data_IF_621955646135
#
_entry.id   IF_621955646135
#
_cell.length_a   1.000
_cell.length_b   1.000
_cell.length_c   1.000
_cell.angle_alpha   90.00
_cell.angle_beta   90.00
_cell.angle_gamma   90.00
#
_symmetry.space_group_name_H-M   'P 1'
#
loop_
_entity.id
_entity.type
_entity.pdbx_description
1 polymer ?
#
# COMPACT_ATOMS: atom_id res chain seq x y z
N UNK A 1 3.63 -8.91 20.91
CA UNK A 1 2.92 -7.90 20.43
C UNK A 1 2.99 -6.11 21.16
N UNK A 2 2.92 -6.13 22.06
CA UNK A 2 3.16 -4.32 22.62
C UNK A 2 4.84 -4.32 22.67
N UNK A 3 5.79 -5.18 22.78
CA UNK A 3 7.18 -4.93 22.58
C UNK A 3 7.84 -4.31 21.33
N UNK A 4 6.92 -5.18 20.28
CA UNK A 4 6.77 -4.97 18.60
C UNK A 4 6.60 -3.48 18.38
N UNK A 5 5.36 -2.74 18.31
CA UNK A 5 4.94 -1.84 18.24
C UNK A 5 5.97 -0.52 19.39
N UNK A 6 6.33 -0.94 20.60
CA UNK A 6 7.47 -0.37 21.25
C UNK A 6 8.46 0.01 20.91
N UNK A 7 9.32 -1.20 19.77
CA UNK A 7 10.46 -1.03 18.87
C UNK A 7 10.19 -0.34 17.86
N UNK A 8 8.98 -0.30 16.95
CA UNK A 8 8.66 -0.19 15.83
C UNK A 8 8.01 1.49 15.69
N UNK A 9 7.27 2.13 16.20
CA UNK A 9 6.71 3.59 16.92
C UNK A 9 7.54 4.57 16.86
N UNK A 10 8.77 3.96 17.61
CA UNK A 10 9.63 5.10 17.42
C UNK A 10 10.85 5.58 16.15
N UNK A 11 10.88 4.02 15.43
CA UNK A 11 11.24 4.19 14.34
C UNK A 11 11.02 4.97 12.58
N UNK A 12 9.32 4.78 12.63
CA UNK A 12 8.72 5.17 12.14
C UNK A 12 8.92 6.73 11.46
N UNK A 13 8.40 7.44 10.32
CA UNK A 13 8.66 8.03 9.19
C UNK A 13 10.16 9.12 10.15
N UNK A 14 11.30 8.71 9.80
CA UNK A 14 11.99 9.38 10.74
C UNK A 14 12.92 10.88 9.91
N UNK A 15 12.13 11.53 9.33
CA UNK A 15 12.70 12.22 8.34
C UNK A 15 11.41 13.61 8.75
N UNK A 16 10.49 13.53 9.54
CA UNK A 16 9.95 13.93 9.78
C UNK A 16 9.13 14.19 11.33
N UNK A 17 9.80 15.58 11.56
CA UNK A 17 9.81 15.82 13.14
C UNK A 17 8.94 15.70 13.78
N UNK A 18 7.46 15.60 13.66
CA UNK A 18 5.96 15.57 14.19
C UNK A 18 6.14 13.89 15.02
N UNK A 19 6.77 12.75 14.25
CA UNK A 19 6.30 11.38 14.61
C UNK A 19 7.87 11.60 15.89
N UNK A 20 8.39 11.91 15.91
CA UNK A 20 10.05 12.11 17.32
C UNK A 20 9.12 12.47 18.31
N UNK A 21 8.31 13.29 18.49
CA UNK A 21 7.45 13.92 19.54
C UNK A 21 6.97 12.75 20.66
N UNK A 22 7.19 12.82 21.49
CA UNK A 22 6.78 11.53 22.52
C UNK A 22 5.41 11.63 22.62
N UNK A 23 4.81 12.78 22.90
CA UNK A 23 3.18 12.96 22.36
C UNK A 23 2.01 11.78 21.28
N UNK A 24 2.91 12.13 20.02
CA UNK A 24 2.69 11.18 19.01
C UNK A 24 2.93 9.94 19.28
N UNK A 25 4.13 9.29 19.63
CA UNK A 25 4.56 8.12 19.66
C UNK A 25 3.33 7.26 20.64
N UNK A 26 2.94 8.13 21.92
CA UNK A 26 2.18 7.64 22.81
C UNK A 26 0.68 7.34 21.74
N UNK A 27 -0.16 8.34 21.14
CA UNK A 27 -0.64 7.77 20.45
C UNK A 27 -1.09 6.73 19.34
N UNK A 28 0.56 6.56 18.66
CA UNK A 28 0.67 5.04 17.96
C UNK A 28 0.42 4.25 18.82
N UNK A 29 1.27 3.67 20.02
CA UNK A 29 1.28 2.66 20.81
C UNK A 29 -0.07 2.55 20.98
N UNK A 30 -0.83 3.40 21.57
CA UNK A 30 -2.17 3.15 22.29
C UNK A 30 -3.27 2.56 21.04
N UNK A 31 -3.36 3.68 20.25
CA UNK A 31 -4.17 3.12 18.91
C UNK A 31 -3.43 1.74 18.30
N UNK A 32 -2.45 1.34 17.92
CA UNK A 32 -1.96 0.05 17.43
C UNK A 32 -1.94 -1.11 18.52
N UNK A 33 -1.80 -0.72 19.80
CA UNK A 33 -2.02 -1.63 20.50
C UNK A 33 -3.77 -1.98 21.23
N UNK A 34 -4.38 -1.66 21.00
CA UNK A 34 -5.74 -1.22 20.99
C UNK A 34 -6.11 -2.57 19.59
N UNK A 35 -6.15 -1.79 18.34
CA UNK A 35 -6.18 -2.38 17.40
C UNK A 35 -5.76 -4.08 17.23
N UNK A 36 -4.64 -4.12 17.73
CA UNK A 36 -4.07 -5.74 17.70
C UNK A 36 -4.84 -6.42 19.06
N UNK A 37 -4.84 -5.85 20.34
CA UNK A 37 -5.50 -6.05 20.44
C UNK A 37 -7.42 -7.03 20.22
N UNK A 38 -7.35 -6.46 19.53
CA UNK A 38 -9.15 -6.39 18.60
C UNK A 38 -9.02 -8.03 17.48
N UNK A 39 -7.99 -7.59 16.89
CA UNK A 39 -7.91 -8.37 16.07
C UNK A 39 -6.57 -9.62 15.89
N UNK A 40 -6.85 -10.83 17.10
CA UNK A 40 -5.95 -11.70 17.41
C UNK A 40 -5.42 -12.61 16.76
N UNK A 41 -6.11 -13.12 15.20
CA UNK A 41 -5.89 -13.56 13.96
C UNK A 41 -4.53 -12.99 13.10
N UNK A 42 -4.22 -11.35 13.78
CA UNK A 42 -2.96 -10.95 12.84
C UNK A 42 -2.46 -10.49 13.79
N UNK A 43 -3.03 -9.58 15.34
CA UNK A 43 -2.08 -8.92 16.49
C UNK A 43 -1.45 -7.89 15.80
N UNK A 44 -0.17 -7.50 16.11
CA UNK A 44 0.25 -6.56 15.12
C UNK A 44 1.65 -7.00 14.51
N UNK A 45 1.61 -6.31 13.09
CA UNK A 45 2.62 -6.72 12.11
C UNK A 45 3.22 -5.27 11.70
N UNK A 46 4.17 -5.28 11.62
CA UNK A 46 5.17 -4.14 10.92
C UNK A 46 4.76 -3.75 9.74
N UNK A 47 4.18 -2.24 9.40
CA UNK A 47 3.73 -1.72 8.49
C UNK A 47 2.33 -1.29 8.47
N UNK A 48 1.58 -1.83 9.43
CA UNK A 48 0.09 -1.40 10.60
C UNK A 48 0.30 0.08 10.62
N UNK A 49 1.78 0.40 11.51
CA UNK A 49 1.93 2.04 11.73
C UNK A 49 2.11 2.93 10.44
N UNK A 50 2.29 2.24 9.18
CA UNK A 50 2.91 3.36 8.06
C UNK A 50 1.51 3.86 7.55
N UNK A 51 0.78 3.03 7.54
CA UNK A 51 -0.93 2.63 7.07
C UNK A 51 -1.74 3.76 8.34
N UNK A 52 -1.21 4.28 9.43
CA UNK A 52 -1.72 4.95 10.19
C UNK A 52 -0.87 6.48 10.01
N UNK A 53 0.21 6.71 9.17
CA UNK A 53 0.45 8.03 8.70
C UNK A 53 -0.47 9.20 8.64
N UNK A 54 -0.44 8.65 7.00
CA UNK A 54 -1.38 9.57 6.41
C UNK A 54 -2.72 9.91 6.81
N UNK A 55 -3.81 8.87 7.89
CA UNK A 55 -4.75 9.71 8.59
C UNK A 55 -4.36 10.67 9.65
N UNK A 56 -3.14 10.38 10.31
CA UNK A 56 -2.99 10.94 11.29
C UNK A 56 -2.36 12.11 10.97
N UNK A 57 -1.86 12.77 9.89
CA UNK A 57 -1.48 13.95 9.63
C UNK A 57 -2.66 15.27 8.66
N UNK A 58 -3.28 14.31 8.20
CA UNK A 58 -4.40 14.87 7.56
C UNK A 58 -5.95 15.16 8.75
N UNK A 59 -6.00 14.54 9.71
CA UNK A 59 -6.87 14.76 11.02
C UNK A 59 -6.02 16.27 12.00
N UNK A 60 -4.65 15.59 12.11
CA UNK A 60 -3.88 17.07 12.59
C UNK A 60 -3.86 18.43 11.88
N UNK A 61 -3.97 18.28 10.79
CA UNK A 61 -3.59 19.55 10.06
C UNK A 61 -4.77 20.22 10.04
N UNK A 62 -6.22 19.58 10.73
CA UNK A 62 -7.12 20.58 10.72
C UNK A 62 -7.03 21.36 12.12
N UNK A 63 -6.30 20.90 12.95
CA UNK A 63 -5.76 21.69 13.97
C UNK A 63 -4.08 22.38 14.12
N UNK A 64 -3.53 21.97 12.76
CA UNK A 64 -2.09 22.34 12.84
C UNK A 64 -2.20 23.02 11.14
N UNK A 65 -1.46 24.32 11.28
CA UNK A 65 -1.06 24.99 10.07
C UNK A 65 0.41 24.97 9.26
N UNK A 66 1.33 24.79 10.55
CA UNK A 66 2.51 24.67 9.83
C UNK A 66 2.96 23.46 10.46
N UNK A 67 3.27 22.16 9.99
CA UNK A 67 3.76 20.85 10.94
C UNK A 67 4.87 20.79 10.95
N UNK A 68 6.03 21.59 10.27
CA UNK A 68 7.15 21.10 10.77
C UNK A 68 7.50 21.67 11.53
N UNK A 69 7.32 22.74 12.57
CA UNK A 69 7.82 23.57 13.47
C UNK A 69 6.44 23.51 14.68
N UNK A 70 5.33 22.94 14.57
CA UNK A 70 4.95 22.27 15.62
C UNK A 70 4.60 21.67 17.04
N UNK A 71 4.39 22.26 17.59
CA UNK A 71 4.54 21.13 19.05
C UNK A 71 2.92 20.64 19.32
N UNK A 72 2.98 19.05 18.80
CA UNK A 72 1.56 18.27 19.31
C UNK A 72 1.02 18.82 20.59
N UNK A 73 2.24 18.83 21.55
CA UNK A 73 1.69 18.92 23.46
C UNK A 73 1.07 20.28 23.66
N UNK A 74 0.79 20.99 22.66
CA UNK A 74 0.33 22.69 22.33
C UNK A 74 -1.32 22.24 22.26
N UNK A 75 -1.56 21.27 21.43
CA UNK A 75 -3.32 20.49 21.57
C UNK A 75 -3.44 20.66 23.07
N UNK A 76 -5.01 20.83 22.77
CA UNK A 76 -5.88 20.29 24.22
C UNK A 76 -6.08 18.98 23.85
N UNK A 77 -6.22 18.12 25.40
CA UNK A 77 -6.37 17.09 24.97
C UNK A 77 -7.64 16.48 24.76
N UNK A 78 -8.24 17.12 24.17
CA UNK A 78 -9.83 17.05 23.74
C UNK A 78 -9.69 16.57 21.88
N UNK A 79 -8.70 17.74 21.03
CA UNK A 79 -7.99 17.60 20.03
C UNK A 79 -7.03 16.56 20.05
N UNK A 80 -5.99 16.39 20.81
CA UNK A 80 -5.58 15.05 20.39
C UNK A 80 -6.19 13.84 20.63
N UNK A 81 -7.23 13.55 21.39
CA UNK A 81 -8.22 12.69 21.36
C UNK A 81 -9.05 12.46 20.18
N UNK A 82 -9.70 13.28 19.39
CA UNK A 82 -10.18 13.65 18.14
C UNK A 82 -9.38 12.85 17.24
N UNK A 83 -7.92 13.48 17.12
CA UNK A 83 -6.78 13.03 16.33
C UNK A 83 -6.71 11.46 16.00
N UNK A 84 -6.52 10.86 17.28
CA UNK A 84 -6.45 9.47 17.97
C UNK A 84 -7.36 8.95 17.46
N UNK A 85 -9.15 9.44 17.66
CA UNK A 85 -9.98 8.09 17.41
C UNK A 85 -9.96 8.29 16.16
N UNK A 86 -10.36 9.37 15.65
CA UNK A 86 -10.18 9.34 14.07
C UNK A 86 -9.47 8.40 13.23
N UNK A 87 -8.54 8.84 13.77
CA UNK A 87 -6.68 7.59 12.77
C UNK A 87 -7.68 6.33 13.68
N UNK A 88 -7.69 6.11 14.63
CA UNK A 88 -7.70 4.58 14.73
C UNK A 88 -8.77 4.07 13.88
N UNK A 89 -9.75 4.48 13.69
CA UNK A 89 -11.15 4.09 13.45
C UNK A 89 -11.02 4.45 11.59
N UNK A 90 -10.41 5.34 11.17
CA UNK A 90 -9.99 4.69 9.34
C UNK A 90 -9.01 3.98 9.42
N UNK A 91 -8.12 3.68 10.22
CA UNK A 91 -7.20 2.85 10.20
C UNK A 91 -7.74 1.41 10.35
N UNK A 92 -8.82 1.26 10.92
CA UNK A 92 -9.51 0.13 11.20
C UNK A 92 -10.40 -0.50 10.15
N UNK A 93 -11.11 0.38 9.41
CA UNK A 93 -11.78 0.55 8.61
C UNK A 93 -11.24 0.12 7.77
N UNK A 94 -9.70 0.77 6.66
CA UNK A 94 -8.95 0.20 5.77
C UNK A 94 -8.31 -1.18 5.87
N UNK A 95 -8.19 -1.80 7.19
CA UNK A 95 -7.10 -2.94 7.42
C UNK A 95 -8.49 -3.81 7.36
N UNK A 96 -9.48 -3.74 7.26
CA UNK A 96 -11.15 -4.65 7.31
C UNK A 96 -11.22 -5.28 5.60
N UNK A 97 -10.61 -4.13 4.98
CA UNK A 97 -10.75 -4.75 3.49
C UNK A 97 -9.44 -5.13 3.01
N UNK A 98 -8.45 -5.77 4.00
CA UNK A 98 -6.95 -5.69 3.38
C UNK A 98 -6.62 -6.77 4.73
N UNK A 99 -7.68 -7.85 5.52
CA UNK A 99 -6.80 -8.30 7.03
C UNK A 99 -5.82 -9.55 5.94
N UNK A 100 -6.19 -10.01 5.44
CA UNK A 100 -5.36 -11.28 4.95
C UNK A 100 -4.44 -10.96 4.44
N UNK A 101 -3.88 -9.81 4.04
CA UNK A 101 -2.55 -9.03 4.64
C UNK A 101 -2.08 -9.35 5.68
N UNK A 102 -2.34 -9.29 6.37
CA UNK A 102 -1.71 -9.35 7.95
C UNK A 102 -1.88 -10.40 8.79
N UNK A 103 -2.75 -11.68 8.45
CA UNK A 103 -2.52 -13.14 9.28
C UNK A 103 -1.71 -13.80 8.99
N UNK A 104 -2.00 -14.87 9.71
CA UNK A 104 -0.50 -15.49 9.68
C UNK A 104 0.13 -16.06 8.18
N UNK A 105 1.41 -16.35 7.93
CA UNK A 105 1.55 -16.84 6.56
C UNK A 105 0.95 -15.65 5.53
N UNK A 106 0.47 -14.11 6.20
CA UNK A 106 -0.31 -13.34 4.73
C UNK A 106 -0.74 -13.58 3.54
N UNK A 107 -1.18 -14.56 3.36
CA UNK A 107 -2.13 -14.92 2.46
C UNK A 107 -2.49 -14.13 1.35
N UNK A 108 -3.29 -12.71 1.65
CA UNK A 108 -3.45 -11.77 0.83
C UNK A 108 -2.21 -10.96 -0.05
N UNK A 109 -1.00 -10.72 0.98
CA UNK A 109 0.10 -10.41 0.09
C UNK A 109 0.27 -11.55 -1.22
N UNK A 110 0.67 -12.89 -0.84
CA UNK A 110 0.78 -13.60 -1.84
C UNK A 110 0.05 -13.33 -2.89
N UNK A 111 -1.68 -13.58 -2.62
CA UNK A 111 -2.27 -13.10 -3.88
C UNK A 111 -2.40 -11.78 -4.82
N UNK A 112 -2.24 -11.07 -3.97
CA UNK A 112 -1.46 -9.70 -4.92
C UNK A 112 -0.36 -9.93 -5.32
N UNK A 113 0.81 -10.62 -5.30
CA UNK A 113 2.20 -10.33 -5.88
C UNK A 113 2.20 -11.39 -7.00
N UNK A 114 1.08 -12.71 -7.41
CA UNK A 114 0.37 -13.39 -7.74
C UNK A 114 -0.38 -12.31 -8.92
N UNK A 115 -1.07 -11.96 -9.18
CA UNK A 115 -2.05 -11.05 -9.40
C UNK A 115 -1.45 -9.91 -10.26
N UNK A 116 -0.22 -9.49 -9.45
CA UNK A 116 0.87 -8.52 -10.11
C UNK A 116 1.50 -9.00 -11.31
N UNK A 117 2.33 -10.09 -10.78
CA UNK A 117 2.95 -10.96 -12.29
C UNK A 117 2.09 -11.34 -13.12
N UNK A 118 1.11 -11.88 -13.22
CA UNK A 118 0.17 -11.81 -14.10
C UNK A 118 -0.34 -10.94 -15.01
N UNK A 119 -0.17 -9.50 -14.49
CA UNK A 119 -0.83 -8.47 -15.05
C UNK A 119 0.58 -7.58 -15.66
N UNK A 120 1.83 -7.77 -15.31
CA UNK A 120 3.09 -7.78 -16.16
C UNK A 120 3.20 -8.82 -16.99
N UNK A 121 3.09 -9.80 -16.76
CA UNK A 121 3.59 -10.62 -17.94
C UNK A 121 2.96 -10.40 -19.10
N UNK A 122 1.80 -9.73 -19.21
CA UNK A 122 0.88 -9.69 -20.12
C UNK A 122 1.19 -7.84 -21.06
N UNK A 123 1.16 -7.38 -19.51
CA UNK A 123 1.73 -5.90 -20.26
C UNK A 123 2.74 -5.41 -20.32
N UNK A 124 4.05 -6.23 -19.90
CA UNK A 124 5.40 -5.70 -19.85
C UNK A 124 6.25 -7.08 -19.82
N UNK A 125 6.11 -7.77 -20.77
CA UNK A 125 6.75 -9.18 -20.60
C UNK A 125 7.94 -9.07 -20.30
N UNK A 126 8.92 -8.07 -21.32
CA UNK A 126 10.13 -7.97 -21.46
C UNK A 126 10.21 -7.20 -19.37
N UNK A 127 9.85 -6.91 -19.08
CA UNK A 127 10.36 -6.75 -17.96
C UNK A 127 9.88 -7.81 -16.52
N UNK A 128 8.76 -8.93 -17.00
CA UNK A 128 8.48 -9.77 -16.31
C UNK A 128 9.94 -11.32 -16.52
N UNK A 129 10.50 -11.43 -18.18
CA UNK A 129 11.25 -12.12 -18.25
C UNK A 129 12.65 -11.62 -17.44
N UNK A 130 12.71 -10.11 -17.33
CA UNK A 130 13.97 -9.54 -16.56
C UNK A 130 13.83 -10.10 -14.85
N UNK A 131 12.59 -10.08 -14.54
CA UNK A 131 12.84 -10.71 -12.93
C UNK A 131 12.75 -11.68 -12.61
N UNK A 132 12.34 -12.52 -13.71
CA UNK A 132 12.51 -14.28 -13.85
C UNK A 132 13.90 -14.37 -13.98
N UNK A 133 14.71 -13.98 -14.63
CA UNK A 133 16.11 -13.93 -15.32
C UNK A 133 16.99 -14.17 -13.48
N UNK A 134 16.70 -12.76 -13.45
CA UNK A 134 17.55 -12.34 -12.04
C UNK A 134 16.82 -12.87 -11.08
N UNK A 135 15.80 -13.74 -10.87
CA UNK A 135 15.66 -14.16 -9.59
C UNK A 135 15.18 -13.27 -8.59
N UNK A 136 14.28 -12.05 -8.89
CA UNK A 136 13.87 -11.13 -8.23
C UNK A 136 12.51 -11.13 -8.13
N UNK A 137 12.10 -11.27 -6.98
CA UNK A 137 10.15 -11.60 -7.15
C UNK A 137 9.16 -10.27 -7.27
N UNK A 138 8.07 -9.72 -7.69
CA UNK A 138 7.56 -8.71 -7.52
C UNK A 138 6.91 -8.41 -5.99
N UNK A 139 8.09 -6.84 -5.76
CA UNK A 139 7.31 -6.18 -4.94
C UNK A 139 6.27 -5.64 -4.23
N UNK A 140 5.24 -5.86 -3.64
CA UNK A 140 3.97 -5.90 -3.06
C UNK A 140 3.36 -4.21 -2.63
N UNK A 141 4.77 -3.55 -2.15
CA UNK A 141 4.32 -1.84 -1.80
C UNK A 141 5.36 -1.65 -2.24
N UNK A 142 5.25 -1.41 -3.27
CA UNK A 142 6.05 -0.31 -4.27
C UNK A 142 5.93 1.37 -4.22
N UNK A 143 4.70 1.61 -3.82
CA UNK A 143 4.59 3.14 -3.54
C UNK A 143 4.27 4.30 -2.68
N UNK A 144 5.22 5.02 -2.36
CA UNK A 144 5.08 5.42 -1.13
C UNK A 144 3.58 6.61 -0.68
N UNK A 145 2.72 6.31 0.66
CA UNK A 145 1.88 6.14 0.47
C UNK A 145 1.62 7.59 0.60
N UNK A 146 1.32 8.45 -0.48
CA UNK A 146 1.04 10.15 -0.61
C UNK A 146 -0.24 10.05 -0.16
N UNK A 147 -0.59 11.21 0.54
CA UNK A 147 -2.22 11.51 0.56
C UNK A 147 -3.00 11.52 -0.61
N UNK A 148 -2.19 12.38 -1.86
CA UNK A 148 -3.02 12.22 -3.21
C UNK A 148 -3.57 10.81 -3.40
N UNK A 149 -2.39 9.66 -3.03
CA UNK A 149 -2.63 8.52 -3.71
C UNK A 149 -3.80 7.51 -3.19
N UNK A 150 -3.84 8.12 -2.09
CA UNK A 150 -4.88 7.95 -0.73
C UNK A 150 -6.46 8.25 -1.26
N UNK A 151 -6.45 9.70 -1.70
CA UNK A 151 -8.01 10.29 -2.38
C UNK A 151 -8.64 9.46 -3.18
N UNK A 152 -7.34 8.97 -4.12
CA UNK A 152 -7.76 7.98 -5.50
C UNK A 152 -8.31 6.17 -4.60
N UNK A 153 -7.31 5.80 -3.57
CA UNK A 153 -7.88 4.59 -2.90
C UNK A 153 -9.38 4.65 -2.31
N UNK A 154 -9.41 6.01 -1.68
CA UNK A 154 -10.90 6.16 -0.75
C UNK A 154 -12.06 6.16 -1.86
N UNK A 155 -11.71 7.04 -2.68
CA UNK A 155 -13.01 7.30 -3.74
C UNK A 155 -13.17 5.87 -4.73
N UNK A 156 -12.15 5.05 -4.87
CA UNK A 156 -12.40 3.68 -5.84
C UNK A 156 -13.00 2.58 -4.98
N UNK A 157 -13.99 1.99 -5.70
CA UNK A 157 -14.36 0.61 -4.70
C UNK A 157 -13.40 -0.54 -4.48
N UNK A 158 -13.29 -1.20 -3.51
CA UNK A 158 -12.05 -2.08 -3.37
C UNK A 158 -10.77 -1.52 -3.37
N UNK A 159 -10.40 -0.50 -2.86
CA UNK A 159 -9.24 0.26 -3.90
C UNK A 159 -8.11 0.31 -3.16
N UNK A 160 -7.74 0.01 -1.97
CA UNK A 160 -6.92 -0.77 -1.19
C UNK A 160 -6.79 -2.27 -1.52
N UNK A 161 -8.13 -3.01 -1.93
CA UNK A 161 -7.90 -4.53 -2.17
C UNK A 161 -7.35 -4.56 -3.45
N UNK A 162 -8.23 -4.58 -3.98
CA UNK A 162 -8.10 -4.86 -5.57
C UNK A 162 -7.36 -3.96 -6.64
N UNK A 163 -7.53 -2.33 -6.66
CA UNK A 163 -6.90 -1.38 -7.27
C UNK A 163 -5.28 -1.23 -7.57
N UNK A 164 -5.19 -1.29 -5.75
CA UNK A 164 -3.72 -1.44 -5.57
C UNK A 164 -2.47 -2.12 -6.35
N UNK A 165 -3.06 -3.09 -6.90
CA UNK A 165 -2.30 -3.71 -7.54
C UNK A 165 -2.08 -3.54 -9.19
N UNK A 166 -3.14 -2.74 -9.24
CA UNK A 166 -2.98 -2.18 -10.73
C UNK A 166 -2.32 -0.87 -10.54
N UNK A 167 -2.13 -0.21 -9.68
CA UNK A 167 -1.49 0.58 -9.66
C UNK A 167 0.37 0.45 -9.10
N UNK A 168 0.29 -0.86 -8.73
CA UNK A 168 2.00 -1.62 -8.42
C UNK A 168 2.25 -2.00 -10.30
N UNK A 169 1.49 -2.08 -10.96
CA UNK A 169 1.99 -2.77 -12.36
C UNK A 169 2.37 -1.47 -12.98
N UNK A 170 1.08 -0.48 -12.98
CA UNK A 170 1.31 0.62 -13.59
C UNK A 170 2.50 1.25 -13.06
N UNK A 171 3.16 1.43 -11.91
CA UNK A 171 4.44 1.87 -11.43
C UNK A 171 5.85 1.43 -11.60
N UNK A 172 5.47 0.08 -11.39
CA UNK A 172 6.81 -1.13 -12.19
C UNK A 172 6.96 -0.48 -13.68
N UNK A 173 5.57 -0.43 -14.45
CA UNK A 173 6.08 -0.43 -15.93
C UNK A 173 6.60 0.94 -16.30
N UNK A 174 6.34 2.18 -15.42
CA UNK A 174 6.89 3.43 -15.96
C UNK A 174 8.50 3.63 -15.32
N UNK A 175 9.09 2.28 -14.38
CA UNK A 175 10.17 2.28 -14.29
C UNK A 175 10.97 0.85 -15.28
N UNK A 176 10.21 0.34 -16.06
CA UNK A 176 10.60 -0.70 -16.65
C UNK A 176 11.74 -1.09 -16.86
N UNK A 177 11.74 0.25 -18.23
CA UNK A 177 13.40 0.62 -19.29
C UNK A 177 14.71 1.09 -18.26
N UNK A 178 13.93 1.05 -16.95
CA UNK A 178 15.26 1.85 -16.42
C UNK A 178 15.25 0.24 -15.03
N UNK A 179 14.68 -0.56 -14.69
CA UNK A 179 14.81 -1.75 -14.29
C UNK A 179 15.71 -2.54 -15.07
N UNK A 180 15.24 -2.85 -16.00
CA UNK A 180 15.85 -3.79 -17.75
C UNK A 180 17.23 -3.30 -17.55
N UNK A 181 17.77 -2.16 -17.25
CA UNK A 181 19.00 -1.50 -17.65
C UNK A 181 20.04 -2.23 -16.48
N UNK A 182 19.44 -1.90 -15.05
CA UNK A 182 20.34 -3.10 -14.16
C UNK A 182 20.63 -4.51 -14.49
N UNK A 183 21.91 -5.25 -14.69
CA UNK A 183 22.45 -6.50 -14.71
C UNK A 183 22.08 -7.72 -14.09
N UNK A 184 22.07 -7.04 -12.69
CA UNK A 184 22.22 -8.20 -11.65
C UNK A 184 21.30 -7.99 -10.41
N UNK A 185 21.11 -9.03 -9.46
CA UNK A 185 19.44 -8.76 -8.83
C UNK A 185 19.60 -7.52 -7.46
N UNK A 186 21.28 -7.54 -7.57
CA UNK A 186 21.58 -6.47 -6.39
C UNK A 186 20.98 -5.09 -6.72
N UNK A 187 21.34 -4.83 -8.06
CA UNK A 187 21.42 -3.52 -8.92
C UNK A 187 19.63 -2.85 -8.84
N UNK A 188 18.77 -4.50 -9.10
CA UNK A 188 17.48 -4.07 -9.44
C UNK A 188 16.79 -4.20 -8.54
N UNK A 189 17.17 -4.67 -7.15
CA UNK A 189 16.50 -4.55 -5.34
C UNK A 189 16.99 -2.98 -5.12
N UNK A 190 18.47 -2.46 -5.28
CA UNK A 190 18.66 -1.48 -4.58
C UNK A 190 17.57 -0.91 -5.49
N UNK A 191 17.70 -0.30 -6.80
CA UNK A 191 16.64 0.43 -7.62
C UNK A 191 15.22 0.86 -7.30
N UNK A 192 14.45 -0.97 -7.00
CA UNK A 192 12.88 -0.64 -6.62
C UNK A 192 12.60 -0.32 -5.11
N UNK A 193 13.74 0.04 -4.02
CA UNK A 193 13.78 0.41 -3.09
C UNK A 193 13.88 1.65 -3.11
N UNK A 194 14.84 2.32 -3.64
CA UNK A 194 15.09 3.32 -4.35
C UNK A 194 14.38 4.25 -5.33
N UNK A 195 13.19 4.17 -5.85
CA UNK A 195 12.47 4.99 -7.16
C UNK A 195 12.81 6.18 -6.70
N UNK A 196 12.62 7.43 -7.73
CA UNK A 196 13.19 8.54 -7.44
C UNK A 196 11.86 9.36 -7.41
N UNK A 197 10.90 8.94 -6.28
CA UNK A 197 9.53 9.26 -6.26
C UNK A 197 9.16 10.31 -5.05
N UNK A 198 10.45 11.15 -4.55
CA UNK A 198 10.88 11.78 -3.40
C UNK A 198 10.00 13.06 -3.80
N UNK A 199 10.26 13.66 -5.39
CA UNK A 199 9.25 14.89 -5.65
C UNK A 199 8.54 14.44 -6.46
N UNK A 200 7.84 13.80 -6.35
CA UNK A 200 6.43 13.59 -7.17
C UNK A 200 5.59 14.64 -6.79
N UNK A 201 4.99 15.25 -7.57
CA UNK A 201 3.67 16.39 -7.84
C UNK A 201 2.47 15.60 -7.88
N UNK A 202 1.62 16.19 -7.91
CA UNK A 202 0.06 15.46 -8.03
C UNK A 202 -0.07 15.44 -9.47
N UNK A 203 0.31 15.79 -10.52
CA UNK A 203 0.33 15.20 -11.82
C UNK A 203 0.94 13.50 -12.07
N UNK A 204 1.95 13.66 -11.41
CA UNK A 204 2.47 12.29 -11.93
C UNK A 204 1.98 11.41 -10.82
N UNK A 205 1.19 11.55 -9.97
CA UNK A 205 0.02 10.63 -9.10
C UNK A 205 -0.95 10.94 -10.15
N UNK A 206 -1.75 11.54 -10.48
CA UNK A 206 -2.54 11.95 -11.88
C UNK A 206 -2.40 10.76 -13.09
N UNK A 207 -1.28 11.01 -13.72
CA UNK A 207 -0.83 10.10 -14.42
C UNK A 207 -0.62 8.90 -13.97
N UNK A 208 -0.20 8.07 -13.14
CA UNK A 208 -0.11 6.95 -12.70
C UNK A 208 -1.24 6.29 -12.05
N UNK A 209 -1.90 6.80 -11.57
CA UNK A 209 -3.01 6.21 -11.26
C UNK A 209 -4.32 6.49 -12.19
N UNK A 210 -4.16 6.66 -13.80
CA UNK A 210 -5.15 7.04 -15.05
C UNK A 210 -4.46 5.77 -15.75
N UNK A 211 -3.04 5.55 -15.59
CA UNK A 211 -2.54 3.95 -16.41
C UNK A 211 -3.21 2.91 -15.71
N UNK A 212 -3.15 3.00 -14.25
CA UNK A 212 -3.63 1.83 -13.48
C UNK A 212 -5.14 1.52 -13.13
N UNK A 213 -5.82 2.32 -13.60
CA UNK A 213 -7.27 2.46 -14.07
C UNK A 213 -7.39 1.83 -15.52
N UNK A 214 -6.86 2.21 -16.34
CA UNK A 214 -6.87 1.80 -17.77
C UNK A 214 -6.39 0.60 -17.73
N UNK A 215 -5.37 0.31 -16.93
CA UNK A 215 -5.08 -1.34 -16.87
C UNK A 215 -6.46 -2.29 -15.94
N UNK A 216 -7.03 -1.95 -15.01
CA UNK A 216 -7.67 -2.61 -14.34
C UNK A 216 -9.33 -2.38 -15.07
N UNK A 217 -9.39 -1.29 -16.00
CA UNK A 217 -10.84 -1.70 -17.03
C UNK A 217 -10.19 -2.98 -17.87
N UNK A 218 -9.08 -2.91 -18.04
CA UNK A 218 -8.66 -3.97 -19.13
C UNK A 218 -8.99 -5.69 -18.72
N UNK A 219 -8.55 -5.49 -17.25
CA UNK A 219 -8.68 -6.56 -16.71
C UNK A 219 -9.89 -7.69 -15.64
N UNK A 220 -10.31 -6.22 -15.28
CA UNK A 220 -11.72 -6.78 -14.69
C UNK A 220 -12.89 -6.65 -15.78
N UNK A 221 -12.78 -6.24 -17.05
CA UNK A 221 -13.43 -6.14 -17.95
C UNK A 221 -13.65 -7.67 -19.21
N UNK A 222 -11.83 -7.87 -18.95
CA UNK A 222 -11.58 -9.47 -19.29
C UNK A 222 -11.95 -10.45 -18.52
N UNK A 223 -12.06 -10.23 -17.21
CA UNK A 223 -12.38 -11.31 -16.68
C UNK A 223 -13.58 -12.05 -16.52
N UNK A 224 -14.89 -10.47 -17.01
CA UNK A 224 -16.53 -11.33 -17.17
C UNK A 224 -16.33 -11.75 -18.64
N UNK A 225 -15.52 -11.80 -19.10
CA UNK A 225 -14.97 -12.67 -20.89
C UNK A 225 -14.23 -13.61 -21.06
N UNK A 226 -13.37 -14.03 -20.24
CA UNK A 226 -12.37 -15.46 -19.30
C UNK A 226 -13.07 -16.12 -18.91
N UNK A 227 -13.91 -15.78 -17.36
CA UNK A 227 -14.94 -16.68 -17.29
C UNK A 227 -16.06 -17.20 -18.12
N UNK A 228 -16.70 -16.49 -18.63
CA UNK A 228 -17.59 -17.01 -19.92
C UNK A 228 -16.45 -17.94 -20.92
N UNK A 229 -16.00 -17.61 -21.61
CA UNK A 229 -15.29 -18.81 -22.53
C UNK A 229 -14.46 -19.97 -21.86
N UNK A 230 -14.15 -19.92 -20.85
CA UNK A 230 -13.82 -21.10 -19.87
C UNK A 230 -15.24 -22.50 -19.34
N UNK A 231 -16.25 -21.44 -19.72
CA UNK A 231 -17.24 -21.96 -19.59
C UNK A 231 -17.79 -22.92 -20.39
N UNK A 232 -17.78 -21.81 -21.46
CA UNK A 232 -17.62 -22.80 -22.72
C UNK A 232 -17.28 -23.90 -23.35
N UNK A 233 -16.06 -24.11 -22.95
CA UNK A 233 -15.05 -24.75 -23.20
C UNK A 233 -15.45 -26.22 -22.59
N UNK A 234 -15.45 -25.98 -21.05
CA UNK A 234 -16.03 -27.33 -20.61
C UNK A 234 -17.77 -27.83 -21.04
N UNK A 235 -18.85 -27.12 -21.87
CA UNK A 235 -19.59 -28.10 -22.21
C UNK A 235 -19.62 -28.43 -23.46
N UNK A 236 -18.61 -28.04 -24.44
CA UNK A 236 -18.31 -28.88 -25.56
C UNK A 236 -17.55 -30.19 -25.73
N UNK A 237 -16.86 -30.53 -24.51
CA UNK A 237 -16.21 -31.84 -24.71
C UNK A 237 -16.52 -32.74 -23.55
N UNK A 238 -17.96 -32.92 -23.12
CA UNK A 238 -19.03 -33.89 -22.54
C UNK A 238 -20.24 -34.14 -23.83
N UNK A 239 -20.11 -33.75 -24.98
CA UNK A 239 -20.60 -34.13 -26.09
C UNK A 239 -20.15 -34.95 -27.12
N UNK A 240 -19.67 -35.92 -26.95
CA UNK A 240 -19.22 -37.09 -28.22
C UNK A 240 -19.39 -38.30 -27.52
#
# INVERSE_FOLDING_TARGET
>A
MFRQIYIDVPRMCPLHPIFQQSVVRECFERMLFVWAARHPSSGYVQGINDLATPFFLVFLSEFVLEEETFHVSKLSKEQLRTVEADTFWCVSFLLENIQDNYTFEQPGIHLKVQDLKEVISVTDEQLYDHFDKHGVDFPSVLIPATIRLWDTYLSEKDGFSEFHTYVCAAFLRLWSKRLQSETDFQGIMILLQNLPTKNWTNEQICELTADAFSLMQVFSGSAKQHLNSSQLRHRNVHRH
#
